data_IF_961020244379
#
_entry.id   IF_961020244379
#
_cell.length_a   1.000
_cell.length_b   1.000
_cell.length_c   1.000
_cell.angle_alpha   90.00
_cell.angle_beta   90.00
_cell.angle_gamma   90.00
#
_symmetry.space_group_name_H-M   'P 1'
#
loop_
_entity.id
_entity.type
_entity.pdbx_description
1 polymer ?
#
# COMPACT_ATOMS: atom_id res chain seq x y z
N UNK A 1 8.92 -8.20 -1.02
CA UNK A 1 8.87 -7.23 0.56
C UNK A 1 8.61 -8.49 1.93
N UNK A 2 9.04 -8.49 2.48
CA UNK A 2 8.96 -9.20 3.70
C UNK A 2 8.01 -8.43 4.55
N UNK A 3 6.72 -10.01 5.24
CA UNK A 3 5.57 -9.74 5.88
C UNK A 3 6.19 -9.59 7.01
N UNK A 4 5.49 -8.65 7.47
CA UNK A 4 5.48 -7.56 9.16
C UNK A 4 4.20 -7.84 9.85
N UNK A 5 3.59 -9.42 10.12
CA UNK A 5 2.40 -9.54 11.08
C UNK A 5 2.13 -8.69 12.14
N UNK A 6 1.50 -7.95 12.83
CA UNK A 6 1.28 -7.59 13.57
C UNK A 6 -0.27 -7.08 14.28
N UNK A 7 -0.53 -6.66 15.23
CA UNK A 7 -1.82 -6.14 15.72
C UNK A 7 -1.81 -4.76 15.74
N UNK A 8 -1.17 -3.86 15.04
CA UNK A 8 -1.14 -2.76 14.98
C UNK A 8 -2.15 -2.55 13.87
N UNK A 9 -2.27 -3.51 13.10
CA UNK A 9 -3.54 -3.48 11.88
C UNK A 9 -4.48 -4.11 12.18
N UNK A 10 -6.02 -3.77 12.00
CA UNK A 10 -7.12 -4.37 12.15
C UNK A 10 -7.43 -4.27 11.50
N UNK A 11 -8.62 -5.52 10.81
CA UNK A 11 -9.73 -4.90 10.08
C UNK A 11 -10.60 -4.07 9.92
N UNK A 12 -10.84 -3.29 9.23
CA UNK A 12 -12.06 -2.52 9.57
C UNK A 12 -13.74 -3.07 9.15
N UNK A 13 -14.59 -2.86 9.60
CA UNK A 13 -16.04 -3.24 9.55
C UNK A 13 -16.88 -2.41 8.15
N UNK A 14 -16.83 -2.55 7.46
CA UNK A 14 -17.43 -1.80 6.31
C UNK A 14 -18.86 -2.15 5.24
N UNK A 15 -19.99 -1.78 5.37
CA UNK A 15 -21.26 -2.38 5.09
C UNK A 15 -21.21 -3.75 4.94
N UNK A 16 -21.06 -4.30 6.40
CA UNK A 16 -21.45 -5.74 6.78
C UNK A 16 -20.48 -6.84 6.66
N UNK A 17 -19.01 -6.30 5.80
CA UNK A 17 -17.47 -6.55 5.86
C UNK A 17 -16.92 -6.86 6.51
N UNK A 18 -15.54 -7.54 6.24
CA UNK A 18 -14.47 -7.56 7.17
C UNK A 18 -13.71 -7.20 5.89
N UNK A 19 -12.76 -5.96 6.56
CA UNK A 19 -12.36 -5.11 5.01
C UNK A 19 -10.68 -5.07 5.38
N UNK A 20 -9.46 -6.35 5.13
CA UNK A 20 -8.22 -6.03 5.55
C UNK A 20 -7.55 -4.76 4.98
N UNK A 21 -6.44 -4.47 5.56
CA UNK A 21 -5.41 -3.17 5.23
C UNK A 21 -4.13 -3.54 5.08
N UNK A 22 -3.52 -3.23 3.98
CA UNK A 22 -2.11 -3.95 3.94
C UNK A 22 -1.17 -2.50 3.90
N UNK A 23 -0.39 -2.34 4.40
CA UNK A 23 0.88 -1.07 4.62
C UNK A 23 1.97 -1.55 3.69
N UNK A 24 2.30 -0.52 3.25
CA UNK A 24 3.75 -0.99 2.50
C UNK A 24 4.61 0.13 2.82
N UNK A 25 5.93 0.91 3.11
CA UNK A 25 6.79 1.43 3.23
C UNK A 25 7.11 1.93 1.74
N UNK A 26 7.63 2.86 1.69
CA UNK A 26 8.03 3.82 0.50
C UNK A 26 9.03 4.25 -0.09
N UNK A 27 9.97 3.56 0.72
CA UNK A 27 11.68 4.12 1.03
C UNK A 27 12.04 3.31 0.12
N UNK A 28 12.06 2.41 -0.41
CA UNK A 28 12.99 1.29 -1.06
C UNK A 28 13.00 1.69 -2.90
N UNK A 29 13.93 1.31 -3.52
CA UNK A 29 14.15 1.71 -4.36
C UNK A 29 15.53 0.98 -5.25
N UNK A 30 15.99 0.64 -6.33
CA UNK A 30 16.55 -0.02 -7.47
C UNK A 30 18.03 0.23 -6.88
N UNK A 31 18.32 1.45 -6.06
CA UNK A 31 19.43 1.90 -6.04
C UNK A 31 19.29 2.63 -4.75
N UNK A 32 20.82 2.31 -3.48
CA UNK A 32 21.11 3.05 -1.77
C UNK A 32 22.12 1.94 -1.50
N UNK A 33 21.72 2.02 0.18
CA UNK A 33 22.05 1.10 1.04
C UNK A 33 21.52 -0.16 1.27
N UNK A 34 20.22 -0.09 0.85
CA UNK A 34 19.19 -1.07 1.26
C UNK A 34 18.33 -1.06 -0.54
N UNK A 35 18.50 -1.97 -0.89
CA UNK A 35 17.48 -1.86 -2.69
C UNK A 35 16.46 -2.71 -2.13
N UNK A 36 15.44 -2.63 -2.76
CA UNK A 36 14.06 -3.04 -3.60
C UNK A 36 13.24 -2.46 -4.12
N UNK A 37 12.17 -2.81 -4.40
CA UNK A 37 11.24 -2.28 -5.62
C UNK A 37 10.44 -0.84 -5.10
N UNK A 38 10.08 -0.19 -5.52
CA UNK A 38 8.85 1.24 -5.16
C UNK A 38 7.97 0.88 -4.83
N UNK A 39 7.10 1.30 -3.48
CA UNK A 39 5.80 1.36 -3.40
C UNK A 39 4.97 1.81 -4.80
N UNK A 40 5.04 2.76 -5.28
CA UNK A 40 4.85 3.44 -6.54
C UNK A 40 4.20 2.73 -7.49
N UNK A 41 5.19 1.59 -7.76
CA UNK A 41 4.91 0.47 -8.81
C UNK A 41 3.34 -0.06 -8.71
N UNK A 42 2.70 0.16 -7.61
CA UNK A 42 1.17 -0.30 -7.14
C UNK A 42 0.45 0.97 -7.19
N UNK A 43 0.94 2.15 -7.23
CA UNK A 43 -0.31 3.12 -6.93
C UNK A 43 -0.96 3.26 -8.19
N UNK A 44 -2.67 3.81 -8.23
CA UNK A 44 -3.50 3.95 -9.47
C UNK A 44 -2.43 5.75 -9.75
N UNK A 45 -2.51 6.05 -10.99
CA UNK A 45 -2.36 7.19 -11.81
C UNK A 45 -3.84 8.13 -12.27
N UNK A 46 -3.88 8.27 -10.91
CA UNK A 46 -5.67 9.33 -10.56
C UNK A 46 -5.37 10.08 -9.43
N UNK A 47 -5.69 11.40 -9.50
CA UNK A 47 -5.73 12.97 -8.82
C UNK A 47 -6.77 13.11 -8.23
N UNK A 48 -6.57 13.73 -7.22
CA UNK A 48 -7.53 14.54 -6.86
C UNK A 48 -8.45 15.56 -7.70
N UNK A 49 -9.84 15.73 -7.63
CA UNK A 49 -10.72 16.38 -8.21
C UNK A 49 -10.22 17.84 -8.27
N UNK A 50 -9.53 18.10 -7.59
CA UNK A 50 -9.22 19.77 -7.14
C UNK A 50 -8.05 20.16 -7.62
N UNK A 51 -7.10 19.58 -6.66
CA UNK A 51 -5.84 19.64 -7.02
C UNK A 51 -4.80 18.61 -8.08
N UNK A 52 -5.23 17.78 -8.86
CA UNK A 52 -4.77 16.90 -9.02
C UNK A 52 -3.33 15.89 -8.34
N UNK A 53 -3.39 16.11 -6.93
CA UNK A 53 -2.42 15.98 -5.83
C UNK A 53 -2.73 13.91 -5.89
N UNK A 54 -2.18 12.80 -6.46
CA UNK A 54 -2.35 11.67 -6.81
C UNK A 54 -2.94 10.89 -5.62
N UNK A 55 -3.71 9.59 -5.49
CA UNK A 55 -4.14 8.93 -4.20
C UNK A 55 -3.18 7.95 -3.87
N UNK A 56 -2.42 8.00 -3.36
CA UNK A 56 -1.68 7.10 -2.89
C UNK A 56 -1.95 6.85 -1.29
N UNK A 57 -2.93 6.89 -0.59
CA UNK A 57 -3.51 6.62 0.03
C UNK A 57 -4.10 5.62 0.50
N UNK A 58 -5.26 5.95 -0.18
CA UNK A 58 -5.98 4.23 -0.86
C UNK A 58 -6.12 3.71 -2.03
N UNK A 59 -5.78 2.18 -2.26
CA UNK A 59 -5.98 1.88 -3.84
C UNK A 59 -6.38 0.50 -3.13
N UNK A 60 -6.66 -0.47 -4.41
CA UNK A 60 -6.51 -2.12 -4.19
C UNK A 60 -5.75 -2.74 -4.53
N UNK A 61 -4.96 -3.51 -3.78
CA UNK A 61 -3.83 -5.12 -4.26
C UNK A 61 -4.77 -6.38 -3.61
N UNK A 62 -3.68 -7.07 -3.76
CA UNK A 62 -3.95 -8.27 -3.33
C UNK A 62 -2.31 -8.87 -3.00
N UNK A 63 -2.12 -9.98 -1.96
CA UNK A 63 -0.86 -10.62 -1.60
C UNK A 63 -0.73 -12.10 -1.80
N UNK A 64 0.03 -12.48 -2.11
CA UNK A 64 0.27 -14.21 -2.57
C UNK A 64 1.57 -14.26 -1.92
N UNK A 65 1.46 -15.19 -1.36
CA UNK A 65 3.42 -15.84 -0.47
C UNK A 65 4.01 -16.37 -1.95
N UNK A 66 5.27 -15.76 -1.85
CA UNK A 66 6.32 -15.85 -2.88
C UNK A 66 6.99 -16.76 -2.94
#
# INVERSE_FOLDING_TARGET
AYALVTDRFKPFKLNGKMVEEIGMPWHYGYEGICCGATANDLTPHVGDGNTMIPEYKAFLCDIKRA
#
